data_IF_726484382921
#
_entry.id   IF_726484382921
#
_cell.length_a   1.000
_cell.length_b   1.000
_cell.length_c   1.000
_cell.angle_alpha   90.00
_cell.angle_beta   90.00
_cell.angle_gamma   90.00
#
_symmetry.space_group_name_H-M   'P 1'
#
loop_
_entity.id
_entity.type
_entity.pdbx_description
1 polymer ?
#
# COMPACT_ATOMS: atom_id res chain seq x y z
N UNK A 1 -17.11 -31.05 -41.66
CA UNK A 1 -16.83 -31.26 -40.51
C UNK A 1 -15.11 -30.04 -40.06
N UNK A 2 -14.70 -30.16 -40.52
CA UNK A 2 -13.07 -29.65 -40.41
C UNK A 2 -13.47 -28.32 -40.03
N UNK A 3 -14.39 -28.01 -41.72
CA UNK A 3 -14.08 -26.20 -41.86
C UNK A 3 -14.98 -25.81 -41.24
N UNK A 4 -16.23 -26.69 -40.68
CA UNK A 4 -17.37 -25.68 -39.86
C UNK A 4 -16.67 -25.80 -38.20
N UNK A 5 -15.63 -26.72 -37.98
CA UNK A 5 -14.72 -26.62 -36.28
C UNK A 5 -13.85 -25.77 -36.56
N UNK A 6 -13.07 -25.10 -37.52
CA UNK A 6 -12.43 -24.52 -37.75
C UNK A 6 -12.77 -22.64 -37.68
N UNK A 7 -14.27 -22.87 -38.56
CA UNK A 7 -14.81 -21.79 -38.62
C UNK A 7 -15.46 -20.98 -37.20
N UNK A 8 -16.19 -22.04 -36.57
CA UNK A 8 -16.18 -21.97 -35.39
C UNK A 8 -15.66 -21.48 -33.90
N UNK A 9 -14.18 -21.63 -34.43
CA UNK A 9 -13.14 -21.42 -33.56
C UNK A 9 -12.59 -20.36 -33.62
N UNK A 10 -12.34 -20.07 -34.75
CA UNK A 10 -11.65 -18.29 -35.44
C UNK A 10 -12.73 -17.87 -34.95
N UNK A 11 -14.40 -17.90 -35.23
CA UNK A 11 -14.91 -16.79 -34.59
C UNK A 11 -15.09 -16.99 -32.99
N UNK A 12 -15.13 -17.79 -32.53
CA UNK A 12 -14.85 -17.44 -30.95
C UNK A 12 -13.97 -17.03 -30.34
N UNK A 13 -12.51 -17.21 -31.17
CA UNK A 13 -11.24 -16.10 -30.86
C UNK A 13 -11.54 -14.91 -31.52
N UNK A 14 -11.99 -14.52 -32.04
CA UNK A 14 -12.16 -13.36 -32.72
C UNK A 14 -13.34 -12.56 -31.55
N UNK A 15 -14.28 -13.34 -31.42
CA UNK A 15 -15.84 -12.67 -30.27
C UNK A 15 -14.67 -12.36 -28.99
N UNK A 16 -13.91 -13.58 -28.48
CA UNK A 16 -13.25 -13.42 -27.30
C UNK A 16 -11.94 -12.30 -27.01
N UNK A 17 -11.30 -11.85 -28.33
CA UNK A 17 -10.02 -11.05 -28.29
C UNK A 17 -11.06 -9.42 -28.14
N UNK A 18 -12.11 -9.61 -29.31
CA UNK A 18 -12.80 -8.38 -29.07
C UNK A 18 -13.68 -7.74 -27.59
N UNK A 19 -14.26 -9.11 -26.98
CA UNK A 19 -14.49 -8.74 -25.08
C UNK A 19 -13.46 -8.12 -24.65
N UNK A 20 -12.45 -9.18 -24.28
CA UNK A 20 -10.82 -8.57 -23.62
C UNK A 20 -11.15 -7.14 -23.96
N UNK A 21 -10.52 -6.76 -25.61
CA UNK A 21 -10.07 -5.72 -26.06
C UNK A 21 -11.02 -4.60 -25.38
N UNK A 22 -12.77 -4.78 -25.62
CA UNK A 22 -13.54 -3.76 -25.08
C UNK A 22 -13.27 -3.81 -23.40
N UNK A 23 -13.35 -4.56 -22.50
CA UNK A 23 -13.15 -4.22 -21.43
C UNK A 23 -11.65 -3.52 -20.84
N UNK A 24 -10.71 -3.85 -21.84
CA UNK A 24 -9.14 -3.53 -21.49
C UNK A 24 -9.14 -1.91 -21.82
N UNK A 25 -10.13 -1.52 -22.74
CA UNK A 25 -10.04 -0.11 -23.29
C UNK A 25 -10.90 1.08 -23.02
N UNK A 26 -12.32 0.36 -21.95
CA UNK A 26 -13.17 1.11 -21.54
C UNK A 26 -13.12 0.74 -20.04
N UNK A 27 -12.23 0.85 -19.43
CA UNK A 27 -12.30 0.47 -17.69
C UNK A 27 -12.98 1.28 -17.40
N UNK A 28 -13.73 0.78 -16.03
CA UNK A 28 -14.69 1.74 -15.12
C UNK A 28 -13.90 1.90 -13.85
N UNK A 29 -12.81 2.07 -13.90
CA UNK A 29 -11.15 2.25 -13.20
C UNK A 29 -10.82 3.32 -13.02
N UNK A 30 -10.51 3.98 -12.42
CA UNK A 30 -9.81 5.51 -12.59
C UNK A 30 -9.14 5.78 -11.46
N UNK A 31 -7.52 6.25 -11.90
CA UNK A 31 -6.34 6.42 -10.85
C UNK A 31 -6.81 8.07 -10.30
N UNK A 32 -6.96 8.65 -9.57
CA UNK A 32 -6.52 10.01 -8.92
C UNK A 32 -5.26 10.19 -8.42
N UNK A 33 -4.77 11.28 -8.60
CA UNK A 33 -3.67 11.97 -8.05
C UNK A 33 -3.90 12.88 -7.23
N UNK A 34 -3.05 13.21 -6.00
CA UNK A 34 -3.26 14.43 -4.91
C UNK A 34 -1.38 14.76 -5.26
N UNK A 35 -1.44 16.17 -4.16
CA UNK A 35 -0.27 17.05 -4.11
C UNK A 35 1.01 15.87 -3.42
N UNK A 36 0.49 15.23 -2.40
CA UNK A 36 0.86 14.45 -1.28
C UNK A 36 2.19 15.35 -0.84
N UNK A 37 1.97 16.18 -0.48
CA UNK A 37 3.10 17.10 0.07
C UNK A 37 3.31 17.53 1.34
N UNK A 38 4.56 17.73 1.84
CA UNK A 38 5.17 17.62 3.37
C UNK A 38 4.83 18.75 4.21
N UNK A 39 3.90 19.15 5.00
CA UNK A 39 3.57 20.02 6.14
C UNK A 39 4.50 20.19 7.16
N UNK A 40 5.20 20.83 7.04
CA UNK A 40 6.16 21.36 8.61
C UNK A 40 5.52 21.83 9.66
N UNK A 41 5.28 21.19 10.66
CA UNK A 41 4.58 22.37 11.69
C UNK A 41 4.82 23.52 12.40
N UNK A 42 4.72 24.32 12.67
CA UNK A 42 5.07 25.71 12.72
C UNK A 42 4.75 26.09 14.79
N UNK A 43 5.40 24.81 15.15
CA UNK A 43 4.93 24.38 16.43
C UNK A 43 4.61 26.03 17.75
N UNK A 44 3.78 26.44 18.37
CA UNK A 44 3.56 27.49 19.17
C UNK A 44 3.85 26.93 20.60
N UNK A 45 4.70 27.63 21.35
CA UNK A 45 4.72 26.87 23.08
C UNK A 45 3.43 27.14 23.22
N UNK A 46 2.78 26.18 24.13
CA UNK A 46 1.67 26.92 24.97
C UNK A 46 1.61 27.25 25.95
N UNK A 47 2.89 26.94 26.90
CA UNK A 47 3.04 27.07 28.53
C UNK A 47 4.37 27.48 28.04
N UNK A 48 4.93 28.74 28.50
CA UNK A 48 6.06 29.93 28.09
C UNK A 48 7.02 28.61 29.50
N UNK A 49 8.55 27.91 28.77
CA UNK A 49 9.56 27.32 29.37
C UNK A 49 9.25 25.80 29.55
N UNK A 50 7.76 25.57 29.61
CA UNK A 50 7.58 23.58 29.43
C UNK A 50 7.69 23.14 28.11
N UNK A 51 8.09 22.16 28.00
CA UNK A 51 7.95 21.22 26.38
C UNK A 51 6.26 20.54 26.46
N UNK A 52 5.57 21.90 25.69
CA UNK A 52 4.34 22.02 25.66
C UNK A 52 4.21 22.80 24.36
N UNK A 53 3.70 22.38 23.19
CA UNK A 53 3.39 23.15 21.62
C UNK A 53 1.90 22.70 21.31
N UNK A 54 1.43 23.54 20.43
CA UNK A 54 0.40 23.47 19.26
C UNK A 54 0.64 23.48 18.15
N UNK A 55 -0.06 23.50 16.98
CA UNK A 55 -0.11 23.85 15.87
C UNK A 55 -1.48 22.92 15.38
N UNK A 56 -2.00 24.12 14.86
CA UNK A 56 -3.50 24.31 14.27
C UNK A 56 -3.36 23.84 12.31
N UNK A 57 -3.43 22.42 12.13
CA UNK A 57 -4.31 22.22 11.11
C UNK A 57 -4.85 22.04 10.21
N UNK A 58 -5.53 22.91 8.56
CA UNK A 58 -6.60 22.65 8.08
C UNK A 58 -6.66 22.33 6.56
N UNK A 59 -6.13 20.46 6.77
CA UNK A 59 -5.97 20.09 5.51
C UNK A 59 -6.43 18.36 5.35
N UNK A 60 -6.60 18.06 4.54
CA UNK A 60 -6.53 16.60 4.13
C UNK A 60 -5.27 15.66 4.49
N UNK A 61 -5.12 14.85 5.54
CA UNK A 61 -3.92 14.83 6.34
C UNK A 61 -3.98 12.86 5.88
N UNK A 62 -2.94 12.56 5.73
CA UNK A 62 -2.30 11.14 5.71
C UNK A 62 -1.40 10.78 6.82
N UNK A 63 -0.65 11.20 6.32
CA UNK A 63 0.32 10.77 7.97
C UNK A 63 0.50 12.32 8.70
N UNK A 64 1.19 11.62 9.93
CA UNK A 64 1.54 12.74 11.14
C UNK A 64 2.97 11.94 11.62
N UNK A 65 4.17 12.96 11.89
CA UNK A 65 5.57 11.97 12.06
C UNK A 65 5.89 13.12 13.36
N UNK A 66 5.95 13.21 14.45
CA UNK A 66 6.45 13.70 15.59
C UNK A 66 7.92 13.00 16.01
N UNK A 67 8.94 14.01 15.76
CA UNK A 67 10.33 13.58 16.14
C UNK A 67 10.83 14.16 17.58
N UNK A 68 11.37 13.84 18.57
CA UNK A 68 12.10 14.33 19.65
C UNK A 68 13.74 14.51 19.35
N UNK A 69 14.05 15.12 19.88
CA UNK A 69 15.52 15.19 20.50
C UNK A 69 15.80 16.07 21.63
N UNK A 70 17.21 15.50 22.37
CA UNK A 70 17.48 16.20 23.59
C UNK A 70 16.68 16.36 24.84
N UNK A 71 15.28 15.70 24.73
CA UNK A 71 14.74 15.19 26.41
C UNK A 71 15.63 14.51 26.87
N UNK A 72 15.07 14.19 28.64
CA UNK A 72 15.76 13.89 29.68
C UNK A 72 16.06 12.01 29.16
N UNK A 73 17.72 11.52 29.81
CA UNK A 73 17.51 10.17 29.19
C UNK A 73 16.70 9.55 29.84
N UNK A 74 16.27 9.48 30.86
CA UNK A 74 15.22 8.41 31.69
C UNK A 74 13.69 8.90 31.78
N UNK A 75 13.03 8.24 31.93
CA UNK A 75 11.50 8.05 32.04
C UNK A 75 10.70 9.55 31.13
N UNK A 76 11.39 10.19 30.30
CA UNK A 76 10.29 10.88 29.14
C UNK A 76 9.39 10.52 28.40
N UNK A 77 8.42 10.81 28.06
CA UNK A 77 7.65 10.04 27.58
C UNK A 77 6.67 11.50 26.63
N UNK A 78 6.48 11.11 25.09
CA UNK A 78 6.04 12.00 23.91
C UNK A 78 4.67 11.60 24.28
N UNK A 79 3.65 12.68 23.97
CA UNK A 79 2.44 12.36 24.02
C UNK A 79 1.52 13.56 22.98
N UNK A 80 1.31 12.76 22.09
CA UNK A 80 0.37 13.59 21.22
C UNK A 80 -1.17 13.34 21.18
N UNK A 81 -1.47 14.56 21.10
CA UNK A 81 -2.78 14.56 21.08
C UNK A 81 -3.51 15.73 19.60
N UNK A 82 -4.24 14.93 19.23
CA UNK A 82 -5.16 15.64 18.35
C UNK A 82 -6.47 15.91 18.85
N UNK A 83 -6.99 17.41 18.59
CA UNK A 83 -8.28 18.15 19.19
C UNK A 83 -8.99 18.32 18.01
N UNK A 84 -10.23 17.98 17.62
CA UNK A 84 -11.01 18.55 17.23
C UNK A 84 -12.11 17.52 16.81
N UNK A 85 -12.95 17.59 15.78
CA UNK A 85 -14.29 16.31 15.35
C UNK A 85 -13.63 15.88 14.77
N UNK A 86 -14.00 14.54 15.02
CA UNK A 86 -13.20 13.51 13.89
C UNK A 86 -11.79 13.00 13.85
N UNK A 87 -10.74 13.56 14.96
CA UNK A 87 -9.78 13.91 15.00
C UNK A 87 -8.80 13.14 15.46
N UNK A 88 -9.26 11.37 15.92
CA UNK A 88 -8.93 10.02 16.14
C UNK A 88 -7.57 9.86 14.79
N UNK A 89 -6.84 9.36 15.54
CA UNK A 89 -5.64 8.84 14.10
C UNK A 89 -5.14 7.49 14.79
N UNK A 90 -4.53 7.10 13.88
CA UNK A 90 -3.99 5.80 14.12
C UNK A 90 -2.60 5.36 14.48
N UNK A 91 -2.09 4.95 15.32
CA UNK A 91 -0.68 4.49 16.02
C UNK A 91 -0.34 3.03 16.27
N UNK A 92 0.70 3.15 15.86
CA UNK A 92 1.53 1.89 16.78
C UNK A 92 3.10 1.92 16.57
N UNK A 93 3.49 1.70 17.47
CA UNK A 93 5.22 1.49 17.63
C UNK A 93 6.04 1.23 16.28
N UNK A 94 5.07 0.24 15.65
CA UNK A 94 5.85 -0.28 14.83
C UNK A 94 5.48 0.16 13.13
N UNK A 95 4.55 1.38 12.98
CA UNK A 95 4.20 2.17 11.86
C UNK A 95 5.38 2.86 11.55
N UNK A 96 5.85 2.32 10.21
CA UNK A 96 6.86 3.00 9.15
C UNK A 96 8.34 2.71 9.27
N UNK A 97 8.21 1.58 10.43
CA UNK A 97 9.67 0.71 10.58
C UNK A 97 9.95 -0.07 9.83
N UNK A 98 11.09 -0.62 8.86
CA UNK A 98 11.67 -1.36 7.64
C UNK A 98 11.94 -2.98 9.23
N UNK A 99 12.19 -2.63 9.85
CA UNK A 99 12.98 -3.76 10.64
C UNK A 99 11.60 -4.72 11.68
N UNK A 100 10.44 -3.68 11.81
CA UNK A 100 9.49 -3.91 12.54
C UNK A 100 8.96 -5.23 12.48
N UNK A 101 8.07 -5.47 13.61
CA UNK A 101 6.88 -6.37 13.46
C UNK A 101 5.27 -6.13 12.48
N UNK A 102 5.43 -7.11 11.44
CA UNK A 102 4.17 -6.59 10.38
C UNK A 102 2.85 -6.05 11.37
N UNK A 103 2.38 -4.55 11.02
CA UNK A 103 1.45 -3.77 11.89
C UNK A 103 -0.10 -3.78 10.66
N UNK A 104 -0.94 -3.45 11.24
CA UNK A 104 -2.32 -3.40 10.68
C UNK A 104 -3.14 -2.48 10.90
N UNK A 105 -3.33 -1.26 10.59
CA UNK A 105 -4.18 -0.17 10.84
C UNK A 105 -5.55 -0.25 10.57
N UNK A 106 -5.47 -0.96 9.19
CA UNK A 106 -7.05 -0.96 8.46
C UNK A 106 -8.30 -2.06 8.97
N UNK A 107 -7.51 -3.03 9.65
CA UNK A 107 -8.10 -4.17 10.09
C UNK A 107 -8.17 -4.49 11.21
N UNK A 108 -8.33 -4.09 12.54
CA UNK A 108 -8.43 -3.61 13.44
C UNK A 108 -8.57 -4.98 14.00
N UNK A 109 -9.57 -5.55 14.14
CA UNK A 109 -10.02 -6.91 14.24
C UNK A 109 -10.01 -8.39 13.18
N UNK A 110 -8.61 -8.00 13.40
CA UNK A 110 -8.14 -9.14 12.35
C UNK A 110 -8.32 -10.37 13.25
N UNK A 111 -8.46 -11.59 12.92
CA UNK A 111 -8.10 -13.07 13.52
C UNK A 111 -6.76 -13.07 13.35
N UNK A 112 -5.47 -12.58 12.87
CA UNK A 112 -4.18 -12.15 13.10
C UNK A 112 -3.83 -11.53 14.57
N UNK A 113 -4.65 -10.89 14.93
CA UNK A 113 -4.44 -9.39 16.34
C UNK A 113 -3.29 -10.21 17.35
N UNK A 114 -3.51 -11.26 17.17
CA UNK A 114 -2.59 -12.26 18.08
C UNK A 114 -1.08 -12.35 17.49
N UNK A 115 -0.53 -12.12 16.23
CA UNK A 115 0.50 -12.79 15.53
C UNK A 115 1.08 -11.02 14.96
N UNK A 116 0.19 -10.40 14.68
CA UNK A 116 0.27 -8.74 14.28
C UNK A 116 0.41 -7.41 14.98
N UNK A 117 0.48 -6.78 14.81
CA UNK A 117 0.27 -5.56 16.20
C UNK A 117 -0.65 -4.35 14.98
N UNK A 118 -1.95 -4.23 16.23
CA UNK A 118 -3.17 -3.61 15.41
C UNK A 118 -2.76 -2.27 15.88
N UNK A 119 -3.02 -1.20 14.57
CA UNK A 119 -3.14 0.20 15.34
C UNK A 119 -3.87 0.48 16.08
N UNK A 120 -3.99 1.56 17.11
CA UNK A 120 -5.00 2.04 17.91
C UNK A 120 -5.37 2.93 17.27
N UNK A 121 -6.73 3.13 17.21
CA UNK A 121 -7.59 4.65 16.87
C UNK A 121 -8.50 5.46 17.69
N UNK A 122 -7.41 6.49 18.56
CA UNK A 122 -7.46 7.28 19.49
C UNK A 122 -6.69 8.78 19.35
N UNK A 123 -7.35 9.76 20.34
CA UNK A 123 -7.04 11.14 20.20
C UNK A 123 -5.81 11.27 20.53
N UNK A 124 -5.51 10.51 21.53
CA UNK A 124 -4.24 10.68 22.70
C UNK A 124 -3.29 9.45 22.39
N UNK A 125 -1.89 9.86 22.07
CA UNK A 125 -1.20 8.66 21.77
C UNK A 125 0.22 8.83 22.78
N UNK A 126 0.80 7.89 23.52
CA UNK A 126 1.86 8.14 24.08
C UNK A 126 3.25 7.17 23.58
N UNK A 127 4.49 7.52 23.70
CA UNK A 127 5.78 6.67 23.69
C UNK A 127 6.67 7.23 24.09
N UNK A 128 7.53 5.92 25.36
CA UNK A 128 8.69 6.44 26.02
C UNK A 128 9.43 6.73 25.05
N UNK A 129 10.54 7.91 25.28
CA UNK A 129 11.94 8.34 24.56
C UNK A 129 13.17 7.31 24.41
N UNK A 130 13.82 7.35 24.05
CA UNK A 130 14.81 6.38 24.51
C UNK A 130 15.41 7.03 24.24
N UNK A 131 16.63 7.38 24.99
CA UNK A 131 18.05 8.11 25.05
C UNK A 131 17.78 9.71 25.00
N UNK A 132 16.76 10.31 25.40
CA UNK A 132 16.58 11.65 25.23
C UNK A 132 15.59 11.37 23.34
N UNK A 133 15.65 10.76 22.77
CA UNK A 133 14.89 10.70 21.27
C UNK A 133 13.83 9.91 21.21
N UNK A 134 13.31 9.83 20.18
CA UNK A 134 11.74 9.34 19.44
C UNK A 134 11.39 9.72 18.44
N UNK A 135 10.93 9.01 17.42
CA UNK A 135 9.73 9.29 16.52
C UNK A 135 8.60 8.43 15.94
N UNK A 136 7.32 9.45 16.74
CA UNK A 136 6.21 8.69 16.71
C UNK A 136 5.39 8.88 15.28
N UNK A 137 5.03 8.39 14.63
CA UNK A 137 4.29 7.82 13.01
C UNK A 137 3.08 7.42 13.43
N UNK A 138 1.80 8.36 13.13
CA UNK A 138 0.78 7.89 12.47
C UNK A 138 0.03 7.85 11.49
N UNK A 139 -1.38 7.32 11.42
CA UNK A 139 -1.65 7.84 9.75
C UNK A 139 -3.19 8.74 10.87
N UNK A 140 -3.45 9.63 10.20
CA UNK A 140 -4.60 10.50 10.31
C UNK A 140 -5.67 10.44 9.48
N UNK A 141 -5.50 9.36 8.11
CA UNK A 141 -6.70 8.79 7.48
C UNK A 141 -6.20 7.59 6.93
N UNK A 142 -7.62 6.69 6.39
CA UNK A 142 -6.66 4.95 5.83
C UNK A 142 -8.15 5.63 4.63
N UNK A 143 -8.62 6.60 4.20
CA UNK A 143 -9.57 6.74 3.21
C UNK A 143 -8.92 7.37 2.12
N UNK A 144 -7.47 8.43 2.30
CA UNK A 144 -6.54 9.31 2.00
C UNK A 144 -5.55 8.33 1.37
N UNK A 145 -5.06 8.25 -0.29
CA UNK A 145 -3.68 7.40 -0.78
C UNK A 145 -2.39 7.76 -0.05
N UNK A 146 -1.16 6.68 0.39
CA UNK A 146 -0.28 6.91 0.73
C UNK A 146 0.82 7.76 -0.18
N UNK A 147 1.11 7.10 -1.16
CA UNK A 147 1.81 8.17 -2.13
C UNK A 147 0.94 8.90 -3.39
N UNK A 148 0.20 9.63 -2.35
CA UNK A 148 -1.00 10.41 -3.20
C UNK A 148 -1.25 10.05 -4.71
N UNK A 149 -1.31 8.96 -4.88
CA UNK A 149 -2.14 7.94 -5.95
C UNK A 149 -3.42 7.32 -5.29
N UNK A 150 -5.07 7.28 -5.92
CA UNK A 150 -5.58 6.22 -5.29
C UNK A 150 -6.66 6.05 -6.64
N UNK A 151 -7.65 4.92 -6.72
CA UNK A 151 -8.18 4.89 -7.18
C UNK A 151 -9.74 4.41 -6.90
N UNK A 152 -10.45 4.73 -8.04
CA UNK A 152 -11.81 4.24 -7.57
C UNK A 152 -12.92 3.93 -8.80
N UNK A 153 -14.06 3.13 -8.90
CA UNK A 153 -14.81 2.48 -9.67
C UNK A 153 -15.78 3.54 -9.80
N UNK A 154 -16.23 3.86 -11.32
CA UNK A 154 -17.24 4.67 -11.90
C UNK A 154 -17.62 4.56 -12.90
N UNK A 155 -19.15 5.15 -13.68
CA UNK A 155 -19.28 4.58 -14.81
C UNK A 155 -18.91 5.97 -16.00
N UNK A 156 -17.63 7.04 -15.15
CA UNK A 156 -17.99 7.93 -16.20
C UNK A 156 -16.85 9.07 -15.30
N UNK A 157 -15.92 9.67 -15.85
CA UNK A 157 -15.00 10.15 -15.60
C UNK A 157 -15.24 11.15 -15.12
N UNK A 158 -16.50 12.01 -15.39
CA UNK A 158 -16.98 13.08 -14.25
C UNK A 158 -17.33 12.93 -12.98
N UNK A 159 -18.02 11.70 -13.10
CA UNK A 159 -18.65 10.66 -11.51
C UNK A 159 -17.40 10.86 -10.74
N UNK A 160 -16.59 9.68 -11.75
CA UNK A 160 -15.25 9.30 -10.65
C UNK A 160 -14.47 10.66 -10.30
N UNK A 161 -14.42 12.03 -10.75
CA UNK A 161 -13.69 13.05 -10.60
C UNK A 161 -15.02 13.34 -9.14
N UNK A 162 -15.89 13.64 -9.65
CA UNK A 162 -16.72 14.24 -7.99
C UNK A 162 -16.44 13.53 -6.99
N UNK A 163 -16.27 12.27 -6.70
CA UNK A 163 -16.04 11.17 -5.64
C UNK A 163 -14.63 11.11 -5.08
N UNK A 164 -13.72 11.43 -6.06
CA UNK A 164 -12.57 11.30 -5.81
C UNK A 164 -12.28 13.17 -5.04
N UNK A 165 -12.45 14.15 -5.34
CA UNK A 165 -12.88 15.18 -4.83
C UNK A 165 -13.59 14.81 -3.54
N UNK A 166 -14.68 14.60 -3.62
CA UNK A 166 -15.72 14.31 -2.57
C UNK A 166 -14.50 13.57 -1.20
N UNK A 167 -13.74 12.74 -1.30
CA UNK A 167 -13.34 11.84 -1.00
C UNK A 167 -11.80 12.47 -0.01
N UNK A 168 -11.47 13.56 -0.35
CA UNK A 168 -10.61 13.98 -0.21
C UNK A 168 -10.90 15.45 0.44
N UNK A 169 -12.20 15.95 0.30
CA UNK A 169 -12.45 17.02 0.95
C UNK A 169 -13.73 16.52 2.17
N UNK A 170 -13.73 15.63 2.48
CA UNK A 170 -14.60 15.03 3.55
C UNK A 170 -13.31 14.52 4.56
N UNK A 171 -11.64 14.34 4.44
CA UNK A 171 -10.84 14.84 4.95
C UNK A 171 -10.60 15.50 5.30
N UNK A 172 -10.87 16.69 4.60
CA UNK A 172 -10.56 18.23 5.12
C UNK A 172 -11.09 18.63 6.20
N UNK A 173 -9.88 18.33 7.43
CA UNK A 173 -10.34 18.39 8.85
C UNK A 173 -10.12 19.74 9.54
N UNK A 174 -10.13 20.57 10.19
CA UNK A 174 -9.54 20.98 11.41
C UNK A 174 -8.96 20.71 12.34
N UNK A 175 -7.59 20.51 12.92
CA UNK A 175 -7.03 19.59 13.56
C UNK A 175 -5.99 20.52 14.28
N UNK A 176 -6.48 20.48 16.04
CA UNK A 176 -5.31 20.63 16.50
C UNK A 176 -4.39 19.77 17.19
N UNK A 177 -2.99 20.12 16.82
CA UNK A 177 -2.25 18.97 17.22
C UNK A 177 -1.61 19.94 18.76
N UNK A 178 -1.58 18.56 19.40
CA UNK A 178 -0.67 19.39 20.86
C UNK A 178 0.09 18.21 21.30
N UNK A 179 1.60 18.63 21.51
CA UNK A 179 2.53 17.60 21.71
C UNK A 179 3.26 17.76 22.86
N UNK A 180 3.25 17.29 23.35
CA UNK A 180 4.27 17.55 24.72
C UNK A 180 4.81 16.33 25.43
N UNK A 181 6.17 16.36 26.17
CA UNK A 181 7.16 15.81 27.00
C UNK A 181 7.01 15.66 28.13
N UNK A 182 6.39 14.55 28.92
CA UNK A 182 6.09 14.48 30.55
C UNK A 182 7.24 13.39 30.93
N UNK A 183 7.65 14.04 32.17
CA UNK A 183 8.46 12.84 32.88
C UNK A 183 7.80 12.80 34.56
N UNK A 184 7.16 11.91 34.84
CA UNK A 184 7.07 11.29 36.08
C UNK A 184 5.78 12.35 36.44
N UNK A 185 4.98 12.34 35.45
CA UNK A 185 3.61 13.25 35.40
C UNK A 185 3.49 14.25 35.51
N UNK A 186 4.44 14.99 34.89
CA UNK A 186 4.49 16.43 34.63
C UNK A 186 5.26 16.79 33.60
N UNK A 187 4.66 17.97 32.87
CA UNK A 187 5.51 18.38 32.08
C UNK A 187 6.80 18.72 32.17
N UNK A 188 8.22 18.81 31.56
CA UNK A 188 9.33 19.06 31.56
C UNK A 188 9.73 20.29 30.97
N UNK A 189 10.94 20.65 31.81
CA UNK A 189 11.30 22.16 31.03
C UNK A 189 11.43 22.02 29.34
N UNK A 190 11.24 23.21 28.91
CA UNK A 190 11.28 23.18 27.42
C UNK A 190 13.11 23.57 27.04
N UNK A 191 13.68 23.58 27.98
CA UNK A 191 15.45 23.67 27.71
C UNK A 191 16.16 22.69 27.14
N UNK A 192 16.71 22.92 26.30
CA UNK A 192 17.61 21.80 24.90
C UNK A 192 16.52 20.72 24.69
N UNK A 193 15.48 20.61 24.68
CA UNK A 193 14.51 19.76 23.75
C UNK A 193 14.33 20.38 22.45
N UNK A 194 14.66 19.64 20.90
CA UNK A 194 13.79 20.42 19.84
C UNK A 194 12.87 19.11 19.29
N UNK A 195 11.73 19.55 19.17
CA UNK A 195 10.50 18.83 18.63
C UNK A 195 10.63 19.49 17.40
N UNK A 196 9.92 18.31 15.90
CA UNK A 196 10.20 18.26 14.54
C UNK A 196 8.55 17.64 14.56
N UNK A 197 7.40 18.48 13.45
CA UNK A 197 6.54 17.89 13.57
C UNK A 197 6.10 18.32 11.70
N UNK A 198 5.88 17.06 11.02
CA UNK A 198 5.21 16.89 9.66
C UNK A 198 4.27 16.63 9.70
N UNK A 199 3.07 16.63 8.75
CA UNK A 199 2.09 16.07 8.20
C UNK A 199 2.07 16.07 6.58
N UNK A 200 1.57 15.28 6.17
CA UNK A 200 1.10 15.14 5.12
C UNK A 200 -0.14 15.33 4.34
N UNK A 201 -0.14 16.59 3.51
CA UNK A 201 -1.34 16.90 2.97
C UNK A 201 -1.59 16.32 1.19
N UNK A 202 -2.54 16.24 1.49
CA UNK A 202 -3.30 16.26 0.20
C UNK A 202 -4.16 17.13 -0.79
N UNK A 203 -4.57 17.47 -1.68
CA UNK A 203 -5.16 18.43 -2.53
C UNK A 203 -5.52 17.81 -3.67
N UNK A 204 -6.43 17.55 -4.18
CA UNK A 204 -6.47 16.98 -5.85
C UNK A 204 -6.10 17.66 -6.75
N UNK A 205 -5.29 17.37 -7.55
CA UNK A 205 -4.53 16.95 -8.92
C UNK A 205 -5.32 17.07 -10.40
N UNK A 206 -5.63 15.76 -10.16
CA UNK A 206 -5.93 15.00 -11.32
C UNK A 206 -6.50 14.02 -11.52
N UNK A 207 -7.52 13.20 -12.49
CA UNK A 207 -7.65 11.95 -12.34
C UNK A 207 -8.01 11.78 -14.31
N UNK A 208 -7.33 10.03 -14.45
CA UNK A 208 -7.28 9.40 -15.65
C UNK A 208 -7.57 8.54 -15.87
N UNK A 209 -8.58 8.10 -16.17
CA UNK A 209 -8.87 6.70 -16.77
C UNK A 209 -7.93 5.32 -16.95
N UNK A 210 -7.66 4.29 -15.89
CA UNK A 210 -6.85 3.29 -16.35
C UNK A 210 -7.02 2.86 -17.17
N UNK A 211 -5.66 2.86 -18.16
CA UNK A 211 -5.97 1.99 -19.33
C UNK A 211 -5.39 1.15 -19.28
N UNK A 212 -5.28 -0.11 -19.22
CA UNK A 212 -4.18 -1.34 -19.80
C UNK A 212 -3.99 -1.08 -21.20
N UNK A 213 -2.77 -1.35 -21.08
CA UNK A 213 -2.38 -1.52 -23.21
C UNK A 213 -2.66 -3.02 -23.66
N UNK A 214 -3.61 -2.82 -24.58
CA UNK A 214 -3.91 -4.58 -24.87
C UNK A 214 -2.85 -5.20 -25.48
N UNK A 215 -1.76 -4.60 -26.19
CA UNK A 215 -0.82 -5.52 -26.97
C UNK A 215 0.10 -6.10 -25.71
N UNK A 216 0.17 -5.22 -24.34
CA UNK A 216 1.64 -5.49 -23.67
C UNK A 216 0.26 -6.72 -22.71
N UNK A 217 -1.01 -6.88 -22.36
CA UNK A 217 -1.72 -7.83 -21.56
C UNK A 217 -1.48 -8.65 -22.60
N UNK A 218 -1.41 -8.83 -24.01
CA UNK A 218 -2.02 -9.92 -24.99
C UNK A 218 -0.17 -10.84 -25.08
N UNK A 219 0.55 -9.98 -24.92
CA UNK A 219 2.10 -10.66 -24.91
C UNK A 219 2.00 -11.47 -23.65
N UNK A 220 1.97 -10.81 -22.32
CA UNK A 220 1.93 -11.80 -20.96
C UNK A 220 0.55 -13.04 -21.32
N UNK A 221 -0.50 -12.84 -21.69
CA UNK A 221 -1.21 -13.56 -21.90
C UNK A 221 -0.72 -15.00 -22.95
N UNK A 222 0.00 -14.57 -23.59
CA UNK A 222 0.62 -15.15 -24.88
C UNK A 222 1.72 -16.37 -24.26
N UNK A 223 2.77 -15.43 -23.79
CA UNK A 223 3.68 -16.02 -22.99
C UNK A 223 3.45 -17.02 -21.89
N UNK A 224 2.20 -16.76 -21.23
CA UNK A 224 1.67 -17.90 -20.13
C UNK A 224 1.27 -18.68 -20.58
N UNK A 225 0.39 -18.78 -21.84
CA UNK A 225 -0.30 -20.04 -22.41
C UNK A 225 1.02 -20.86 -22.92
N UNK A 226 1.86 -20.35 -24.30
CA UNK A 226 2.96 -20.57 -24.15
C UNK A 226 3.21 -21.87 -23.69
N UNK A 227 4.21 -20.83 -22.59
CA UNK A 227 4.72 -21.41 -21.00
C UNK A 227 3.65 -22.72 -20.84
N UNK A 228 2.31 -22.40 -20.70
CA UNK A 228 1.66 -24.19 -20.07
C UNK A 228 1.69 -25.01 -21.42
N UNK A 229 1.71 -24.79 -22.27
CA UNK A 229 1.78 -25.83 -23.64
C UNK A 229 3.19 -26.54 -23.53
N UNK A 230 3.75 -25.90 -23.35
CA UNK A 230 5.47 -25.88 -23.37
C UNK A 230 5.64 -27.19 -22.52
N UNK A 231 5.26 -27.29 -21.02
CA UNK A 231 5.19 -27.83 -19.71
C UNK A 231 4.43 -29.24 -19.96
N UNK A 232 3.05 -28.77 -20.78
CA UNK A 232 2.56 -30.01 -20.95
C UNK A 232 2.77 -31.30 -22.04
N UNK A 233 3.19 -30.34 -22.92
CA UNK A 233 3.67 -31.20 -24.02
C UNK A 233 4.96 -31.30 -24.58
N UNK A 234 6.02 -30.55 -24.04
CA UNK A 234 7.45 -30.87 -24.42
C UNK A 234 8.27 -31.89 -23.69
N UNK A 235 7.57 -31.67 -22.31
CA UNK A 235 8.11 -32.37 -20.81
C UNK A 235 7.97 -34.52 -21.17
N UNK A 236 6.64 -34.38 -21.37
CA UNK A 236 6.45 -35.95 -21.39
C UNK A 236 6.71 -36.55 -22.53
N UNK A 237 6.84 -35.16 -23.73
CA UNK A 237 7.23 -35.86 -25.36
C UNK A 237 8.81 -36.54 -25.05
N UNK A 238 9.54 -35.56 -24.73
CA UNK A 238 11.03 -35.77 -24.28
C UNK A 238 11.34 -36.97 -23.65
N UNK A 239 10.26 -37.47 -22.71
CA UNK A 239 10.65 -38.27 -21.98
C UNK A 239 9.98 -39.71 -22.32
N UNK A 240 8.90 -39.59 -23.49
CA UNK A 240 8.39 -40.81 -24.37
C UNK A 240 9.46 -40.79 -24.88
N UNK A 241 9.88 -39.90 -25.95
CA UNK A 241 11.52 -40.64 -26.97
C UNK A 241 12.84 -40.93 -26.02
N UNK A 242 12.98 -40.63 -25.12
CA UNK A 242 13.95 -40.63 -24.57
C UNK A 242 14.02 -42.32 -23.90
N UNK A 243 12.73 -43.15 -23.59
CA UNK A 243 12.28 -43.96 -23.09
C UNK A 243 12.33 -45.08 -24.82
N UNK A 244 11.70 -44.72 -25.64
CA UNK A 244 11.70 -45.03 -26.98
C UNK A 244 13.04 -45.64 -27.89
N UNK A 245 14.36 -44.24 -27.37
CA UNK A 245 15.41 -44.19 -27.85
C UNK A 245 16.21 -45.24 -27.25
N UNK A 246 16.13 -45.75 -25.58
CA UNK A 246 16.40 -46.68 -24.88
C UNK A 246 16.05 -47.78 -25.25
N UNK A 247 14.77 -47.96 -25.14
CA UNK A 247 14.38 -49.31 -25.87
C UNK A 247 15.18 -49.65 -26.84
N UNK A 248 15.12 -49.07 -28.10
CA UNK A 248 15.77 -49.46 -29.41
C UNK A 248 17.02 -49.57 -29.02
N UNK A 249 18.17 -48.97 -28.47
CA UNK A 249 19.31 -49.38 -28.37
C UNK A 249 19.39 -50.35 -27.38
N UNK A 250 19.04 -50.79 -26.45
CA UNK A 250 18.82 -51.85 -26.07
C UNK A 250 18.88 -53.41 -26.40
N UNK A 251 17.41 -52.85 -27.37
CA UNK A 251 17.03 -54.29 -28.65
C UNK A 251 18.44 -54.08 -29.25
N UNK A 252 18.79 -53.59 -29.66
CA UNK A 252 20.25 -53.77 -31.05
C UNK A 252 21.24 -54.82 -29.94
N UNK A 253 21.59 -54.07 -28.53
CA UNK A 253 22.67 -54.55 -28.02
C UNK A 253 21.96 -56.23 -27.78
N UNK A 254 21.04 -56.69 -27.23
CA UNK A 254 20.39 -58.01 -27.56
C UNK A 254 20.58 -58.99 -28.94
N UNK A 255 20.11 -58.34 -30.05
CA UNK A 255 20.54 -58.73 -30.60
C UNK A 255 21.83 -59.33 -31.29
N UNK A 256 22.43 -58.21 -31.07
CA UNK A 256 24.27 -58.57 -31.11
C UNK A 256 24.73 -59.44 -30.13
N UNK A 257 24.57 -60.03 -29.24
CA UNK A 257 24.39 -61.11 -28.24
C UNK A 257 24.56 -62.28 -28.96
N UNK A 258 23.11 -62.31 -29.23
CA UNK A 258 22.38 -63.67 -29.74
C UNK A 258 22.93 -64.33 -30.49
N UNK A 259 24.22 -63.09 -31.88
CA UNK A 259 24.78 -63.71 -32.98
C UNK A 259 25.95 -63.97 -32.91
N UNK A 260 26.58 -63.75 -31.33
CA UNK A 260 27.63 -65.10 -30.76
C UNK A 260 27.66 -66.01 -30.89
#
# INVERSE_FOLDING_TARGET
MIRTMIGTGMTLIILLSYAVYSNTVDSEYYGYSTTNEALVMDLQSETEGKASWFYTTRAAITWVNVSVDGAPDSGATLVVEAEGINSEWYYSPNLGLVSGTNYVCNEPESDYSSILETCSFERSHSMELSEGSGIMRGRASLELPIEGLGFLENEDIGKAEIEAREKIDTQNKTITWRISIVSDGQEIPSDDVEVHAVVTTHEFVSIEQFKIDPVQETIYSFASLVGCFFLVLVIPLMVYFSAVYKERRDEVIRLSVSEE
#
